data_IF_277922776761
#
_entry.id   IF_277922776761
#
_cell.length_a   1.000
_cell.length_b   1.000
_cell.length_c   1.000
_cell.angle_alpha   90.00
_cell.angle_beta   90.00
_cell.angle_gamma   90.00
#
_symmetry.space_group_name_H-M   'P 1'
#
loop_
_entity.id
_entity.type
_entity.pdbx_description
1 polymer ?
#
# COMPACT_ATOMS: atom_id res chain seq x y z
N UNK A 1 30.05 -40.91 -24.62
CA UNK A 1 30.47 -39.42 -24.50
C UNK A 1 29.73 -38.56 -24.96
N UNK A 2 29.26 -38.84 -26.53
CA UNK A 2 28.23 -37.48 -27.02
C UNK A 2 26.96 -37.41 -26.50
N UNK A 3 26.36 -38.70 -25.96
CA UNK A 3 24.89 -38.59 -25.86
C UNK A 3 25.04 -37.80 -23.93
N UNK A 4 25.73 -37.65 -23.52
CA UNK A 4 25.42 -36.61 -22.45
C UNK A 4 25.88 -35.27 -22.40
N UNK A 5 26.69 -35.10 -24.04
CA UNK A 5 26.72 -33.67 -24.02
C UNK A 5 25.47 -33.32 -25.07
N UNK A 6 24.81 -33.84 -25.78
CA UNK A 6 23.59 -33.73 -26.64
C UNK A 6 22.59 -33.01 -25.74
N UNK A 7 22.12 -34.16 -24.51
CA UNK A 7 21.51 -34.15 -23.40
C UNK A 7 21.99 -32.95 -22.85
N UNK A 8 22.74 -32.57 -22.09
CA UNK A 8 23.03 -31.46 -21.12
C UNK A 8 23.12 -30.39 -22.77
N UNK A 9 23.30 -30.16 -23.45
CA UNK A 9 23.04 -28.65 -24.44
C UNK A 9 21.69 -28.66 -24.75
N UNK A 10 20.51 -29.78 -24.89
CA UNK A 10 19.10 -29.32 -24.59
C UNK A 10 18.63 -28.87 -23.46
N UNK A 11 19.17 -29.61 -22.28
CA UNK A 11 18.44 -28.71 -21.21
C UNK A 11 19.17 -27.14 -21.23
N UNK A 12 20.19 -26.87 -21.67
CA UNK A 12 20.46 -25.37 -21.55
C UNK A 12 19.83 -24.77 -22.12
N UNK A 13 19.67 -24.94 -23.63
CA UNK A 13 18.90 -24.54 -24.30
C UNK A 13 17.06 -24.40 -24.16
N UNK A 14 16.59 -25.16 -23.49
CA UNK A 14 15.09 -25.37 -22.65
C UNK A 14 15.32 -23.97 -21.54
N UNK A 15 16.07 -24.28 -20.77
CA UNK A 15 16.40 -23.51 -19.54
C UNK A 15 16.51 -21.73 -19.75
N UNK A 16 17.41 -21.53 -20.70
CA UNK A 16 17.39 -20.47 -21.44
C UNK A 16 16.24 -19.72 -22.08
N UNK A 17 15.43 -20.56 -23.06
CA UNK A 17 14.14 -19.96 -22.94
C UNK A 17 13.30 -19.93 -21.99
N UNK A 18 13.17 -20.60 -20.88
CA UNK A 18 12.28 -20.67 -19.35
C UNK A 18 12.83 -19.38 -18.69
N UNK A 19 13.88 -18.96 -18.85
CA UNK A 19 14.67 -17.82 -17.81
C UNK A 19 13.77 -16.26 -17.76
N UNK A 20 13.76 -16.25 -18.86
CA UNK A 20 12.77 -14.57 -19.46
C UNK A 20 11.07 -14.84 -18.97
N UNK A 21 10.55 -16.00 -19.17
CA UNK A 21 9.39 -15.82 -18.76
C UNK A 21 9.21 -16.34 -17.14
N UNK A 22 10.30 -16.73 -16.28
CA UNK A 22 10.07 -16.95 -14.88
C UNK A 22 9.86 -15.28 -14.36
N UNK A 23 10.81 -14.55 -14.90
CA UNK A 23 11.37 -13.18 -14.52
C UNK A 23 9.77 -12.38 -14.31
N UNK A 24 9.37 -12.62 -15.84
CA UNK A 24 7.97 -11.84 -15.77
C UNK A 24 6.91 -12.51 -15.07
N UNK A 25 6.52 -13.81 -14.56
CA UNK A 25 5.98 -14.45 -13.87
C UNK A 25 5.74 -13.72 -12.05
N UNK A 26 6.99 -13.94 -11.78
CA UNK A 26 7.42 -13.25 -10.50
C UNK A 26 7.00 -11.87 -10.23
N UNK A 27 7.23 -11.00 -11.20
CA UNK A 27 6.99 -9.51 -10.91
C UNK A 27 5.14 -9.37 -11.35
N UNK A 28 4.76 -10.21 -11.39
CA UNK A 28 3.20 -10.55 -11.85
C UNK A 28 2.69 -10.82 -10.42
N UNK A 29 3.36 -12.13 -9.77
CA UNK A 29 3.17 -12.40 -8.53
C UNK A 29 2.99 -11.85 -7.44
N UNK A 30 4.35 -10.75 -7.63
CA UNK A 30 4.85 -9.75 -6.93
C UNK A 30 3.64 -8.43 -6.62
N UNK A 31 3.23 -8.19 -7.94
CA UNK A 31 2.36 -7.47 -7.80
C UNK A 31 0.78 -7.68 -7.17
N UNK A 32 0.78 -9.48 -7.43
CA UNK A 32 -0.31 -10.04 -6.74
C UNK A 32 -1.09 -10.02 -5.58
N UNK A 33 0.30 -10.09 -4.90
CA UNK A 33 0.49 -10.21 -3.66
C UNK A 33 0.68 -9.29 -2.66
N UNK A 34 1.23 -7.59 -3.24
CA UNK A 34 0.73 -6.43 -2.73
C UNK A 34 -0.73 -6.02 -2.70
N UNK A 35 -1.42 -6.51 -3.95
CA UNK A 35 -2.97 -6.15 -4.41
C UNK A 35 -4.05 -6.54 -3.26
N UNK A 36 -3.65 -8.10 -3.05
CA UNK A 36 -4.13 -9.39 -2.12
C UNK A 36 -3.93 -8.51 -0.91
N UNK A 37 -2.98 -7.23 -0.07
CA UNK A 37 -2.72 -7.04 0.96
C UNK A 37 -3.04 -5.87 0.85
N UNK A 38 -3.47 -5.07 -0.22
CA UNK A 38 -4.31 -3.56 -0.49
C UNK A 38 -5.86 -4.23 -0.16
N UNK A 39 -6.44 -5.24 -0.39
CA UNK A 39 -7.89 -5.87 -0.45
C UNK A 39 -7.74 -6.19 1.30
N UNK A 40 -6.86 -6.70 1.83
CA UNK A 40 -6.88 -6.92 3.19
C UNK A 40 -7.14 -5.69 4.28
N UNK A 41 -6.11 -4.69 3.59
CA UNK A 41 -6.39 -3.24 4.73
C UNK A 41 -7.49 -2.73 3.98
N UNK A 42 -8.09 -2.47 2.64
CA UNK A 42 -9.60 -2.46 2.75
C UNK A 42 -11.08 -2.89 3.47
N UNK A 43 -10.63 -3.98 3.92
CA UNK A 43 -11.46 -4.97 4.75
C UNK A 43 -11.44 -4.60 5.86
N UNK A 44 -10.19 -4.37 6.40
CA UNK A 44 -9.68 -3.47 8.11
C UNK A 44 -9.85 -2.63 8.07
N UNK A 45 -9.89 -1.20 6.94
CA UNK A 45 -10.26 0.11 7.53
C UNK A 45 -12.08 -0.22 7.37
N UNK A 46 -12.67 -1.23 6.98
CA UNK A 46 -14.12 -1.15 7.02
C UNK A 46 -14.61 -1.56 7.89
N UNK A 47 -13.89 -2.79 8.36
CA UNK A 47 -14.07 -3.08 10.26
C UNK A 47 -14.17 -1.74 11.16
N UNK A 48 -12.70 -0.86 11.31
CA UNK A 48 -12.43 0.13 11.86
C UNK A 48 -13.79 1.44 11.91
N UNK A 49 -14.30 1.39 10.35
CA UNK A 49 -15.31 2.52 10.30
C UNK A 49 -16.39 1.65 11.15
N UNK A 50 -16.73 0.77 10.73
CA UNK A 50 -17.95 -0.34 11.70
C UNK A 50 -17.91 -0.14 13.32
N UNK A 51 -16.92 0.21 14.04
CA UNK A 51 -16.83 0.18 15.06
C UNK A 51 -16.33 1.90 15.48
N UNK A 52 -16.12 2.74 14.79
CA UNK A 52 -15.92 4.02 14.58
C UNK A 52 -17.08 4.88 13.88
N UNK A 53 -18.31 4.67 14.19
CA UNK A 53 -19.18 5.60 13.53
C UNK A 53 -19.05 6.07 12.08
N UNK A 54 -18.24 5.10 11.34
CA UNK A 54 -18.46 5.11 9.91
C UNK A 54 -17.25 6.39 9.20
N UNK A 55 -16.25 6.69 10.60
CA UNK A 55 -15.06 7.35 10.29
C UNK A 55 -14.23 6.54 9.30
N UNK A 56 -13.32 7.45 8.72
CA UNK A 56 -12.18 7.15 8.29
C UNK A 56 -11.16 6.75 9.27
N UNK A 57 -9.93 6.07 9.13
CA UNK A 57 -9.30 6.02 10.38
C UNK A 57 -8.05 7.59 10.60
N UNK A 58 -8.19 7.77 11.71
CA UNK A 58 -7.25 8.79 11.83
C UNK A 58 -7.68 10.12 12.47
N UNK A 59 -6.66 11.24 13.27
CA UNK A 59 -6.32 11.74 11.80
C UNK A 59 -5.20 11.12 12.02
N UNK A 60 -4.80 11.43 10.53
CA UNK A 60 -2.97 10.40 10.06
C UNK A 60 -2.13 11.50 8.85
N UNK A 61 -0.72 11.09 9.02
CA UNK A 61 0.02 11.47 8.02
C UNK A 61 -0.09 10.59 6.39
N UNK A 62 0.62 10.82 5.48
CA UNK A 62 0.16 10.75 3.99
C UNK A 62 1.11 9.01 4.05
N UNK A 63 2.09 9.31 4.70
CA UNK A 63 2.75 8.05 4.38
C UNK A 63 2.63 6.76 5.14
N UNK A 64 2.78 5.19 4.68
CA UNK A 64 2.32 4.06 5.28
C UNK A 64 3.75 3.94 5.62
N UNK A 65 4.05 3.38 7.16
CA UNK A 65 5.17 2.19 7.05
C UNK A 65 5.13 0.86 8.07
N UNK A 66 6.02 0.12 7.65
CA UNK A 66 5.93 -0.72 8.35
C UNK A 66 5.70 -1.25 10.13
N UNK A 67 5.24 0.23 10.06
CA UNK A 67 5.71 0.09 12.26
C UNK A 67 4.13 0.44 12.77
N UNK A 68 3.82 0.30 13.68
CA UNK A 68 2.39 0.53 14.00
C UNK A 68 2.24 0.61 15.80
N UNK A 69 1.40 1.00 16.65
CA UNK A 69 1.03 0.87 18.08
C UNK A 69 0.64 2.17 18.52
N UNK A 70 0.31 2.34 20.36
CA UNK A 70 -0.20 3.44 20.43
C UNK A 70 0.83 4.72 20.19
N UNK A 71 2.16 4.52 20.53
CA UNK A 71 2.97 5.87 19.83
C UNK A 71 3.06 6.32 18.69
N UNK A 72 2.64 5.23 17.79
CA UNK A 72 2.44 6.53 16.38
C UNK A 72 0.80 6.47 15.92
N UNK A 73 0.22 7.27 16.98
CA UNK A 73 -1.21 7.44 16.58
C UNK A 73 -1.58 8.54 15.44
N UNK A 74 -0.43 8.72 14.80
CA UNK A 74 -0.80 9.64 13.21
C UNK A 74 -0.47 8.36 11.89
N UNK A 75 -0.45 7.41 12.39
CA UNK A 75 -0.11 6.26 11.43
C UNK A 75 -1.90 5.40 11.25
N UNK A 76 -1.69 5.35 9.70
CA UNK A 76 -3.13 4.25 9.29
C UNK A 76 -2.82 2.79 9.89
N UNK A 77 -1.55 1.91 10.10
CA UNK A 77 -1.11 0.68 10.50
C UNK A 77 -1.63 0.78 11.90
N UNK A 78 -1.42 2.13 13.16
CA UNK A 78 -1.78 1.87 13.96
C UNK A 78 -3.59 1.49 14.25
N UNK A 79 -4.71 2.00 13.13
CA UNK A 79 -5.55 2.04 13.43
C UNK A 79 -6.38 0.71 13.03
N UNK A 80 -5.49 0.13 12.34
CA UNK A 80 -5.64 -1.02 11.16
C UNK A 80 -4.96 -2.17 11.91
N UNK A 81 -4.30 -2.32 12.58
CA UNK A 81 -3.47 -3.38 13.24
C UNK A 81 -4.70 -4.28 14.15
N UNK A 82 -5.07 -3.87 14.78
CA UNK A 82 -6.09 -4.59 15.22
C UNK A 82 -7.18 -5.74 14.45
N UNK A 83 -7.51 -5.11 13.15
CA UNK A 83 -7.89 -5.57 12.16
C UNK A 83 -7.42 -6.45 11.46
N UNK A 84 -6.01 -6.30 11.06
CA UNK A 84 -4.80 -7.72 10.70
C UNK A 84 -4.73 -8.59 11.51
N UNK A 85 -5.36 -9.20 13.10
CA UNK A 85 -4.45 -10.27 13.43
C UNK A 85 -3.09 -9.87 13.74
N UNK A 86 -2.53 -8.22 14.28
CA UNK A 86 -1.55 -8.10 14.62
C UNK A 86 -1.49 -7.66 16.29
N UNK A 87 -0.35 -8.13 17.27
CA UNK A 87 -0.30 -8.50 18.76
C UNK A 87 -1.00 -6.75 18.74
N UNK A 88 -1.59 -6.39 19.89
CA UNK A 88 -1.66 -4.99 20.35
C UNK A 88 -0.58 -4.50 21.37
N UNK A 89 -0.02 -3.29 21.33
CA UNK A 89 1.41 -2.91 21.05
C UNK A 89 1.38 -1.72 22.17
N UNK A 90 2.19 -1.79 23.61
CA UNK A 90 2.08 -0.23 24.44
C UNK A 90 3.16 0.29 23.48
N UNK A 91 3.96 -0.02 23.05
CA UNK A 91 5.35 0.17 22.39
C UNK A 91 5.08 0.21 20.83
N UNK A 92 6.18 0.85 20.06
CA UNK A 92 5.91 0.56 18.73
C UNK A 92 6.43 -0.26 18.20
N UNK A 93 5.88 -1.45 17.38
CA UNK A 93 5.98 -2.60 16.89
C UNK A 93 6.00 -2.35 15.73
N UNK A 94 7.00 -3.70 14.78
CA UNK A 94 6.80 -3.41 13.45
C UNK A 94 6.51 -4.54 12.84
N UNK A 95 5.82 -4.93 11.63
CA UNK A 95 5.39 -6.02 11.05
C UNK A 95 5.49 -5.74 9.19
N UNK A 96 6.12 -6.92 8.68
CA UNK A 96 5.97 -6.92 7.41
C UNK A 96 4.49 -7.28 6.72
N UNK A 97 3.52 -7.39 7.86
CA UNK A 97 2.28 -7.59 6.90
C UNK A 97 1.82 -6.10 6.31
N UNK A 98 2.19 -5.08 6.93
CA UNK A 98 1.88 -3.48 6.83
C UNK A 98 2.65 -3.00 5.47
N UNK A 99 4.20 -3.40 4.76
CA UNK A 99 4.50 -3.11 3.72
C UNK A 99 3.81 -3.99 2.64
N UNK A 100 4.46 -3.24 1.47
CA UNK A 100 4.41 -4.50 0.15
C UNK A 100 5.29 -5.35 0.03
N UNK A 101 5.38 -6.69 -0.22
CA UNK A 101 6.57 -7.38 -0.10
C UNK A 101 7.16 -7.53 -1.08
N UNK A 102 6.86 -6.47 -2.22
CA UNK A 102 7.72 -6.59 -3.14
C UNK A 102 8.64 -5.58 -3.22
N UNK A 103 8.09 -4.23 -2.13
CA UNK A 103 9.05 -3.54 -1.71
C UNK A 103 10.54 -3.95 -0.83
N UNK A 104 9.65 -5.11 0.12
CA UNK A 104 10.61 -5.56 1.20
C UNK A 104 11.32 -6.18 0.30
N UNK A 105 11.72 -6.79 -0.41
CA UNK A 105 12.63 -8.00 -1.89
C UNK A 105 13.74 -7.18 -2.25
N UNK A 106 13.35 -5.59 -2.49
CA UNK A 106 14.58 -4.79 -3.26
C UNK A 106 14.88 -3.54 -2.28
N UNK A 107 14.15 -2.91 -1.05
CA UNK A 107 14.24 -2.25 -0.35
C UNK A 107 15.75 -2.71 0.71
N UNK A 108 17.13 -1.93 0.30
CA UNK A 108 18.06 -2.52 0.57
C UNK A 108 18.48 -1.75 2.25
N UNK A 109 17.70 -0.90 2.38
CA UNK A 109 18.19 -0.42 4.13
C UNK A 109 17.13 -0.44 5.28
N UNK A 110 16.91 -0.51 6.42
CA UNK A 110 16.60 -1.27 7.34
C UNK A 110 15.35 -0.76 7.15
N UNK A 111 14.02 -2.17 6.82
CA UNK A 111 12.93 -1.95 6.87
C UNK A 111 11.94 -1.36 7.88
N UNK A 112 12.65 -1.16 9.13
CA UNK A 112 11.57 -1.04 10.35
C UNK A 112 12.12 1.26 10.63
N UNK A 113 13.07 1.31 9.45
CA UNK A 113 13.94 2.80 9.63
C UNK A 113 12.79 3.79 8.92
N UNK A 114 12.61 4.92 9.90
CA UNK A 114 11.87 5.92 9.60
C UNK A 114 12.33 6.19 7.69
N UNK A 115 11.35 6.71 7.24
CA UNK A 115 11.52 6.70 5.50
C UNK A 115 11.34 5.34 4.95
N UNK A 116 11.08 4.22 5.31
CA UNK A 116 10.58 2.87 5.07
C UNK A 116 9.10 2.72 4.45
N UNK A 117 8.50 3.84 3.67
CA UNK A 117 7.20 4.10 3.15
C UNK A 117 7.23 2.77 1.83
N UNK A 118 6.34 1.86 1.47
CA UNK A 118 5.83 0.91 0.13
C UNK A 118 4.26 1.35 0.07
N UNK A 119 3.46 2.35 0.94
CA UNK A 119 2.54 2.60 0.52
C UNK A 119 2.20 4.45 0.76
N UNK A 120 1.27 4.85 0.54
CA UNK A 120 0.92 6.50 0.64
C UNK A 120 -0.61 6.41 0.46
N UNK A 121 -1.12 7.35 0.95
CA UNK A 121 -2.90 7.71 0.83
C UNK A 121 -2.59 9.05 0.49
N UNK A 122 -4.01 9.23 -0.37
CA UNK A 122 -4.51 10.21 -0.59
C UNK A 122 -5.00 11.01 0.32
N UNK A 123 -4.38 12.48 0.03
CA UNK A 123 -4.47 13.49 0.67
C UNK A 123 -5.47 14.45 0.61
N UNK A 124 -5.63 14.72 -1.06
CA UNK A 124 -6.59 15.65 -1.36
C UNK A 124 -7.34 14.94 -2.69
N UNK A 125 -9.12 15.05 -2.15
CA UNK A 125 -9.77 14.72 -2.73
C UNK A 125 -10.57 15.90 -3.36
N UNK A 126 -11.48 15.96 -4.24
CA UNK A 126 -12.23 16.91 -4.76
C UNK A 126 -14.04 16.00 -3.80
N UNK A 127 -14.48 17.19 -3.16
CA UNK A 127 -15.66 17.09 -2.82
C UNK A 127 -16.95 18.53 -2.83
N UNK A 128 -17.54 18.63 -3.84
CA UNK A 128 -18.09 19.68 -4.25
C UNK A 128 -17.57 20.71 -4.54
N UNK A 129 -16.34 20.02 -5.67
CA UNK A 129 -15.59 21.30 -6.19
C UNK A 129 -14.22 22.04 -5.27
N UNK A 130 -14.24 21.38 -3.54
CA UNK A 130 -13.35 22.03 -2.57
C UNK A 130 -12.64 20.64 -2.45
N UNK A 131 -11.61 21.20 -2.23
CA UNK A 131 -10.14 20.43 -1.93
C UNK A 131 -10.01 19.77 -0.91
N UNK A 132 -10.11 18.59 -0.07
CA UNK A 132 -10.43 18.01 1.24
C UNK A 132 -9.43 16.86 1.19
N UNK A 133 -9.21 17.12 2.84
CA UNK A 133 -8.00 15.49 3.27
C UNK A 133 -9.25 14.90 3.84
N UNK A 134 -9.19 13.82 3.66
CA UNK A 134 -10.52 12.98 3.80
C UNK A 134 -10.21 11.99 5.30
N UNK A 135 -9.14 12.05 5.22
CA UNK A 135 -8.17 11.59 6.78
C UNK A 135 -7.95 12.04 7.91
N UNK A 136 -8.36 13.83 7.86
CA UNK A 136 -7.80 14.55 8.66
C UNK A 136 -6.64 15.02 8.81
N UNK A 137 -6.11 16.36 9.51
CA UNK A 137 -4.84 16.72 9.46
C UNK A 137 -4.45 16.03 11.43
N UNK A 138 -3.59 15.83 11.82
CA UNK A 138 -2.93 15.55 12.64
C UNK A 138 -2.49 16.49 13.39
N UNK A 139 -1.81 17.64 12.58
CA UNK A 139 -0.98 19.10 13.30
C UNK A 139 -2.01 19.56 13.65
N UNK A 140 -3.48 19.27 13.75
CA UNK A 140 -4.40 20.34 14.28
C UNK A 140 -4.59 21.84 13.17
N UNK A 141 -3.81 21.59 12.63
CA UNK A 141 -4.02 22.79 11.19
C UNK A 141 -5.39 22.88 10.40
N UNK A 142 -5.95 24.02 10.06
CA UNK A 142 -7.13 23.91 9.34
C UNK A 142 -6.63 24.17 7.91
N UNK A 143 -5.32 24.74 7.62
CA UNK A 143 -5.21 25.13 6.39
C UNK A 143 -4.57 24.26 5.01
N UNK A 144 -4.81 23.20 5.77
CA UNK A 144 -4.58 22.27 4.98
C UNK A 144 -6.09 21.00 4.55
N UNK A 145 -7.13 21.76 4.80
CA UNK A 145 -8.40 20.92 4.92
C UNK A 145 -8.83 20.96 6.55
N UNK A 146 -9.71 19.54 6.76
CA UNK A 146 -10.24 19.26 7.79
C UNK A 146 -9.17 18.75 9.32
N UNK A 147 -9.68 19.12 10.34
CA UNK A 147 -8.87 18.51 11.38
C UNK A 147 -9.37 17.07 11.88
N UNK A 148 -10.83 16.98 12.18
CA UNK A 148 -11.35 15.48 11.53
C UNK A 148 -11.64 14.28 10.49
N UNK A 149 -11.08 13.55 10.85
CA UNK A 149 -11.76 12.31 9.12
C UNK A 149 -13.05 12.40 8.94
N UNK A 150 -13.01 12.22 7.80
CA UNK A 150 -14.27 11.92 7.39
C UNK A 150 -14.81 10.78 7.58
N UNK A 151 -16.07 11.00 7.08
CA UNK A 151 -17.21 9.29 7.03
C UNK A 151 -16.96 8.74 5.46
N UNK A 152 -17.53 7.59 5.88
CA UNK A 152 -17.92 7.38 4.78
C UNK A 152 -19.38 7.44 3.77
N UNK A 153 -20.34 8.05 4.83
CA UNK A 153 -21.23 8.47 4.12
C UNK A 153 -20.90 9.74 3.34
N UNK A 154 -19.90 10.59 3.79
CA UNK A 154 -19.89 11.91 3.69
C UNK A 154 -18.90 12.18 2.28
N UNK A 155 -18.29 10.76 2.35
CA UNK A 155 -17.59 10.87 0.57
C UNK A 155 -17.96 10.37 -0.05
N UNK A 156 -19.71 9.62 0.09
CA UNK A 156 -20.53 9.29 -1.25
C UNK A 156 -20.63 10.55 -2.13
N UNK A 157 -20.37 11.87 -1.45
CA UNK A 157 -20.56 12.80 -2.22
C UNK A 157 -19.02 13.51 -3.26
N UNK A 158 -17.94 12.69 -3.22
CA UNK A 158 -17.13 13.05 -3.95
C UNK A 158 -16.88 12.88 -5.32
N UNK A 159 -16.71 13.93 -6.13
CA UNK A 159 -16.80 14.66 -7.11
C UNK A 159 -16.52 13.72 -8.59
N UNK A 160 -15.53 12.48 -8.50
CA UNK A 160 -15.25 12.04 -9.56
C UNK A 160 -15.59 10.29 -9.44
N UNK A 161 -16.02 10.14 -8.17
CA UNK A 161 -17.08 8.90 -7.45
C UNK A 161 -15.95 8.25 -6.49
N UNK A 162 -16.39 7.68 -6.03
CA UNK A 162 -15.49 6.38 -4.77
C UNK A 162 -14.71 5.45 -5.48
N UNK A 163 -15.22 4.85 -6.81
CA UNK A 163 -14.27 3.80 -7.35
C UNK A 163 -13.39 4.48 -8.77
N UNK A 164 -13.48 6.07 -8.58
CA UNK A 164 -12.42 6.50 -9.45
C UNK A 164 -11.20 7.08 -8.77
N UNK A 165 -11.79 7.75 -7.11
CA UNK A 165 -10.82 8.31 -6.69
C UNK A 165 -10.39 7.16 -5.23
N UNK A 166 -8.82 7.28 -5.81
CA UNK A 166 -8.09 6.64 -5.02
C UNK A 166 -7.62 7.07 -3.92
N UNK A 167 -7.70 5.81 -3.07
CA UNK A 167 -7.23 6.15 -1.46
C UNK A 167 -6.19 5.88 -0.81
N UNK A 168 -5.60 4.78 -1.38
CA UNK A 168 -4.51 4.71 -1.08
C UNK A 168 -3.31 3.80 -2.58
N UNK A 169 -2.57 3.84 -2.61
CA UNK A 169 -1.58 4.13 -3.78
C UNK A 169 0.01 2.99 -2.88
N UNK A 170 0.38 2.05 -3.99
CA UNK A 170 1.54 1.79 -3.89
C UNK A 170 2.62 3.18 -3.87
N UNK A 171 3.97 3.01 -2.86
CA UNK A 171 4.82 3.66 -3.02
C UNK A 171 6.24 3.19 -3.16
N UNK A 172 7.30 3.68 -3.85
CA UNK A 172 8.08 3.55 -3.83
C UNK A 172 9.03 4.59 -2.89
N UNK A 173 9.36 4.71 -1.41
CA UNK A 173 9.18 5.39 -0.77
C UNK A 173 10.64 6.88 -1.41
N UNK A 174 10.71 8.48 -0.77
CA UNK A 174 11.67 8.74 -1.20
C UNK A 174 12.85 9.19 -1.38
N UNK A 175 13.29 7.56 -0.79
CA UNK A 175 14.60 7.40 -0.77
C UNK A 175 15.39 7.08 -1.52
N UNK A 176 16.62 7.20 -2.57
CA UNK A 176 17.41 6.59 -3.21
C UNK A 176 17.70 5.00 -3.17
N UNK A 177 16.64 4.73 -1.89
CA UNK A 177 17.30 3.23 -1.64
C UNK A 177 16.40 1.86 -2.98
N UNK A 178 15.50 2.40 -3.51
CA UNK A 178 14.59 1.73 -4.11
C UNK A 178 15.00 2.34 -5.76
N UNK A 179 15.77 1.65 -6.65
CA UNK A 179 16.84 2.19 -8.11
C UNK A 179 15.59 2.41 -9.17
N UNK A 180 14.21 1.59 -8.94
CA UNK A 180 13.53 1.50 -9.74
C UNK A 180 12.07 1.20 -9.04
N UNK A 181 10.67 1.55 -9.88
CA UNK A 181 9.10 1.05 -9.60
C UNK A 181 9.52 -0.13 -9.14
N UNK A 182 8.89 -0.88 -7.45
CA UNK A 182 8.93 -2.29 -7.33
C UNK A 182 7.95 -2.82 -8.38
N UNK A 183 6.69 -2.20 -8.84
CA UNK A 183 6.11 -2.80 -9.83
C UNK A 183 5.80 -2.42 -11.62
N UNK A 184 6.93 -2.04 -11.86
CA UNK A 184 7.76 -1.33 -13.42
C UNK A 184 6.75 -0.19 -13.83
N UNK A 185 5.79 -0.82 -14.65
CA UNK A 185 4.49 0.03 -15.56
C UNK A 185 3.53 0.16 -15.45
N UNK A 186 3.35 -0.38 -13.40
CA UNK A 186 2.25 -0.66 -12.71
C UNK A 186 2.20 0.09 -11.66
N UNK A 187 1.15 0.92 -10.90
CA UNK A 187 0.85 1.13 -9.99
C UNK A 187 -0.76 0.41 -9.02
N UNK A 188 -1.01 -0.63 -8.08
CA UNK A 188 -1.68 -0.97 -7.14
C UNK A 188 -2.18 0.50 -6.39
N UNK A 189 -3.82 0.53 -7.13
CA UNK A 189 -4.00 1.07 -6.24
C UNK A 189 -5.82 0.83 -5.49
N UNK A 190 -5.84 0.84 -4.38
CA UNK A 190 -6.95 0.68 -3.60
C UNK A 190 -8.11 2.32 -3.63
N UNK A 191 -9.30 2.01 -4.03
CA UNK A 191 -10.19 3.41 -4.13
C UNK A 191 -11.16 3.44 -2.57
N UNK A 192 -11.97 4.34 -2.74
CA UNK A 192 -12.43 4.85 -1.66
C UNK A 192 -13.74 3.95 -1.55
N UNK A 193 -14.18 2.86 -2.60
CA UNK A 193 -15.32 1.96 -2.55
C UNK A 193 -14.57 0.86 -1.52
N UNK A 194 -13.01 0.75 -1.72
CA UNK A 194 -12.34 -0.42 -0.98
C UNK A 194 -12.18 -1.58 -1.82
N UNK A 195 -12.46 -1.30 -3.65
CA UNK A 195 -11.66 -2.21 -4.23
C UNK A 195 -9.99 -2.15 -4.61
N UNK A 196 -9.52 -2.67 -5.10
CA UNK A 196 -7.95 -2.59 -5.34
C UNK A 196 -7.69 -2.87 -6.49
N UNK A 197 -7.36 -2.38 -7.42
CA UNK A 197 -6.56 -2.85 -8.81
C UNK A 197 -5.11 -2.38 -9.12
N UNK A 198 -4.53 -3.35 -10.49
CA UNK A 198 -3.61 -2.55 -10.68
C UNK A 198 -3.51 -1.49 -11.84
N UNK A 199 -3.17 -0.16 -11.66
CA UNK A 199 -3.12 0.76 -12.30
C UNK A 199 -1.98 1.01 -13.57
N UNK A 200 -2.08 1.13 -14.78
CA UNK A 200 -0.99 1.53 -15.93
C UNK A 200 -0.31 3.01 -14.91
N UNK A 201 1.16 2.77 -15.17
CA UNK A 201 1.56 3.83 -14.29
C UNK A 201 2.37 4.97 -15.86
N UNK A 202 2.05 4.63 -16.83
CA UNK A 202 2.09 5.07 -18.04
C UNK A 202 1.17 6.38 -18.46
#
# INVERSE_FOLDING_TARGET
MIEVIVTTAIICILAALLFPVVKNTMATMNRSSCLAQMAAYGKAIQLYAADNNQSLPGPIYREMAGVYGSWAPTRISSFIAPYLSLPQTTTLAYSKKLQCPAFLRVYKADPQAWGAYSYVLNKQVSLNGAALNPWGNPSGNTSWGRVAPATFPELAALDDGLSKTWMMQDFDGPDAAVASPVHRDFRNRMFFDLHAESVSSR
#
